data_IF_759662817791
#
_entry.id   IF_759662817791
#
_cell.length_a   1.000
_cell.length_b   1.000
_cell.length_c   1.000
_cell.angle_alpha   90.00
_cell.angle_beta   90.00
_cell.angle_gamma   90.00
#
_symmetry.space_group_name_H-M   'P 1'
#
loop_
_entity.id
_entity.type
_entity.pdbx_description
1 polymer ?
#
# COMPACT_ATOMS: atom_id res chain seq x y z
N UNK A 1 -4.32 -0.95 -8.58
CA UNK A 1 -4.39 -0.07 -7.63
C UNK A 1 -5.06 -0.93 -6.85
N UNK A 2 -5.08 -1.90 -5.80
CA UNK A 2 -6.21 -2.64 -4.89
C UNK A 2 -5.96 -2.24 -3.09
N UNK A 3 -6.55 -2.45 -2.31
CA UNK A 3 -6.45 -2.87 -1.15
C UNK A 3 -5.40 -3.97 -0.71
N UNK A 4 -4.53 -3.93 -0.03
CA UNK A 4 -3.62 -4.70 0.69
C UNK A 4 -4.65 -6.22 0.95
N UNK A 5 -3.88 -7.06 0.63
CA UNK A 5 -4.22 -8.11 1.49
C UNK A 5 -3.27 -9.47 2.23
N UNK A 6 -3.30 -10.21 3.11
CA UNK A 6 -1.94 -11.06 3.53
C UNK A 6 -1.51 -11.75 2.68
N UNK A 7 -1.70 -11.69 1.55
CA UNK A 7 -1.04 -12.54 0.60
C UNK A 7 0.08 -11.82 -0.15
N UNK A 8 0.21 -10.26 -0.16
CA UNK A 8 0.59 -9.39 -0.33
C UNK A 8 2.24 -9.29 0.71
N UNK A 9 1.79 -9.97 1.75
CA UNK A 9 2.80 -9.80 2.56
C UNK A 9 4.19 -9.64 1.95
N UNK A 10 4.74 -10.82 1.60
CA UNK A 10 5.85 -11.42 1.28
C UNK A 10 6.42 -10.51 -0.20
N UNK A 11 5.89 -9.64 -0.97
CA UNK A 11 6.18 -9.09 -2.03
C UNK A 11 6.02 -7.43 -1.36
N UNK A 12 5.70 -7.10 -0.24
CA UNK A 12 5.77 -6.01 0.48
C UNK A 12 7.36 -6.24 0.89
N UNK A 13 7.27 -7.35 1.64
CA UNK A 13 9.28 -7.28 2.25
C UNK A 13 10.15 -7.13 1.50
N UNK A 14 9.82 -7.92 0.26
CA UNK A 14 10.87 -8.27 -1.42
C UNK A 14 11.16 -6.75 -1.89
N UNK A 15 10.27 -5.98 -1.99
CA UNK A 15 10.16 -4.34 -2.41
C UNK A 15 10.95 -3.49 -1.37
N UNK A 16 10.46 -3.88 0.11
CA UNK A 16 10.91 -2.87 1.51
C UNK A 16 12.37 -3.03 1.78
N UNK A 17 13.02 -4.60 1.25
CA UNK A 17 14.74 -4.79 1.50
C UNK A 17 15.35 -3.88 0.91
N UNK A 18 14.89 -3.40 -0.15
CA UNK A 18 15.98 -2.49 -1.10
C UNK A 18 15.54 -1.12 -0.73
N UNK A 19 15.03 -0.94 0.12
CA UNK A 19 14.91 0.56 1.21
C UNK A 19 15.60 1.09 2.78
N UNK A 20 15.99 1.56 2.81
CA UNK A 20 16.65 2.02 3.57
C UNK A 20 18.02 1.19 4.36
N UNK A 21 18.58 0.59 3.07
CA UNK A 21 19.57 -0.65 4.05
C UNK A 21 19.21 -2.12 4.38
N UNK A 22 17.65 -1.84 3.98
CA UNK A 22 17.09 -3.13 4.53
C UNK A 22 15.98 -3.15 5.56
N UNK A 23 15.93 -1.98 6.43
CA UNK A 23 15.16 -1.51 7.53
C UNK A 23 14.43 -0.84 7.73
N UNK A 24 13.52 -0.76 6.64
CA UNK A 24 12.27 -0.11 6.21
C UNK A 24 11.13 -0.45 7.42
N UNK A 25 10.56 0.89 7.92
CA UNK A 25 8.94 0.11 9.01
C UNK A 25 8.05 -0.51 8.29
N UNK A 26 8.06 -0.39 7.34
CA UNK A 26 6.49 -0.46 6.03
C UNK A 26 6.07 -2.13 6.67
N UNK A 27 6.88 -3.06 6.00
CA UNK A 27 6.71 -4.44 6.57
C UNK A 27 6.20 -4.78 7.95
N UNK A 28 6.88 -4.32 9.29
CA UNK A 28 6.46 -4.02 9.87
C UNK A 28 5.14 -3.77 11.11
N UNK A 29 4.98 -2.37 10.07
CA UNK A 29 3.85 -1.62 10.52
C UNK A 29 2.78 -2.15 9.39
N UNK A 30 2.85 -2.67 8.24
CA UNK A 30 1.20 -2.85 7.82
C UNK A 30 1.03 -4.74 8.27
N UNK A 31 1.79 -5.29 8.79
CA UNK A 31 1.44 -6.39 9.75
C UNK A 31 0.85 -6.38 11.44
N UNK A 32 1.46 -5.68 12.04
CA UNK A 32 1.01 -5.03 13.04
C UNK A 32 -0.32 -4.71 13.23
N UNK A 33 -0.77 -3.87 12.30
CA UNK A 33 -1.70 -2.46 11.92
C UNK A 33 -2.68 -3.35 11.55
N UNK A 34 -2.69 -4.15 10.82
CA UNK A 34 -3.81 -5.50 9.94
C UNK A 34 -4.56 -6.51 11.37
N UNK A 35 -3.20 -6.84 12.24
CA UNK A 35 -3.44 -7.81 13.43
C UNK A 35 -4.49 -7.02 14.19
N UNK A 36 -4.67 -5.43 14.11
CA UNK A 36 -5.24 -4.62 15.21
C UNK A 36 -6.69 -4.66 15.13
N UNK A 37 -6.75 -4.86 13.28
CA UNK A 37 -7.65 -3.97 12.27
C UNK A 37 -8.30 -2.84 12.41
N UNK A 38 -6.84 -1.99 12.05
CA UNK A 38 -6.99 -0.27 12.06
C UNK A 38 -7.23 0.12 11.01
N UNK A 39 -8.82 0.78 11.17
CA UNK A 39 -9.35 1.58 9.58
C UNK A 39 -8.82 2.26 9.66
N UNK A 40 -7.78 2.92 10.25
CA UNK A 40 -7.12 4.58 10.04
C UNK A 40 -5.87 4.04 8.97
N UNK A 41 -5.02 2.94 9.03
CA UNK A 41 -4.22 3.01 7.81
C UNK A 41 -4.71 2.00 6.83
N UNK A 42 -4.56 2.62 5.76
CA UNK A 42 -4.93 2.00 4.52
C UNK A 42 -3.79 1.74 3.74
N UNK A 43 -3.49 0.07 3.35
CA UNK A 43 -2.69 0.14 2.31
C UNK A 43 -2.41 -0.30 1.17
N UNK A 44 -2.11 -0.04 0.20
CA UNK A 44 -2.30 -0.42 -1.10
C UNK A 44 -1.10 -0.96 -2.10
N UNK A 45 -1.86 -1.88 -2.78
CA UNK A 45 -0.99 -2.64 -4.03
C UNK A 45 -1.27 -1.96 -5.56
N UNK A 46 0.16 -1.55 -6.09
CA UNK A 46 -0.09 -1.81 -7.40
C UNK A 46 0.32 -3.07 -8.37
N UNK A 47 -0.91 -4.24 -8.54
CA UNK A 47 -0.27 -5.03 -9.36
C UNK A 47 -0.06 -4.81 -10.88
N UNK A 48 0.73 -5.40 -11.48
CA UNK A 48 1.29 -5.77 -12.66
C UNK A 48 0.08 -7.07 -13.35
N UNK A 49 -0.61 -7.08 -13.71
CA UNK A 49 -1.56 -7.89 -14.84
C UNK A 49 -0.92 -8.18 -16.00
N UNK A 50 -1.12 -9.62 -16.11
CA UNK A 50 -1.79 -10.28 -15.92
C UNK A 50 -0.59 -11.45 -14.85
N UNK A 51 -0.04 -10.95 -14.03
CA UNK A 51 0.80 -11.83 -13.21
C UNK A 51 0.26 -11.90 -11.97
N UNK A 52 -0.39 -10.89 -11.97
CA UNK A 52 -0.60 -10.91 -10.04
C UNK A 52 0.54 -10.10 -9.16
N UNK A 53 1.39 -9.99 -10.19
CA UNK A 53 2.91 -9.23 -8.75
C UNK A 53 2.82 -8.19 -8.83
N UNK A 54 2.82 -7.74 -7.13
CA UNK A 54 2.90 -6.76 -6.79
C UNK A 54 4.34 -5.41 -6.93
N UNK A 55 4.17 -4.01 -7.80
CA UNK A 55 5.18 -3.69 -7.82
C UNK A 55 5.04 -2.53 -7.27
N UNK A 56 4.33 -1.84 -6.45
CA UNK A 56 4.33 -0.94 -5.49
C UNK A 56 3.52 -1.26 -4.35
N UNK A 57 3.69 -0.62 -3.18
CA UNK A 57 3.30 -0.69 -1.99
C UNK A 57 3.24 0.68 -1.72
N UNK A 58 2.06 1.05 -0.91
CA UNK A 58 1.77 2.77 -0.32
C UNK A 58 1.19 2.49 0.71
N UNK A 59 1.52 3.45 1.95
CA UNK A 59 0.67 3.45 3.27
C UNK A 59 0.08 4.64 3.42
N UNK A 60 -1.18 4.72 3.90
CA UNK A 60 -1.82 6.10 3.60
C UNK A 60 -2.87 5.62 5.16
N UNK A 61 -2.36 7.08 5.90
CA UNK A 61 -3.08 7.48 7.23
C UNK A 61 -4.24 8.23 6.99
N UNK A 62 -5.18 8.24 8.12
CA UNK A 62 -6.49 8.89 8.06
C UNK A 62 -5.95 9.89 9.26
N UNK A 63 -5.58 11.01 8.67
CA UNK A 63 -5.58 12.21 9.93
C UNK A 63 -6.49 13.11 10.50
N UNK A 64 -7.90 13.33 9.57
CA UNK A 64 -8.69 14.20 9.90
C UNK A 64 -10.17 13.70 9.18
N UNK A 65 -10.98 13.31 9.02
CA UNK A 65 -12.41 13.51 7.98
C UNK A 65 -11.95 14.22 6.95
N UNK A 66 -11.46 13.55 5.66
CA UNK A 66 -11.40 13.81 4.28
C UNK A 66 -9.35 14.36 4.43
N UNK A 67 -8.70 14.09 5.29
CA UNK A 67 -7.70 14.28 5.04
C UNK A 67 -6.79 13.29 5.31
N UNK A 68 -5.72 13.05 4.24
CA UNK A 68 -5.12 11.78 4.51
C UNK A 68 -3.53 12.16 4.33
N UNK A 69 -2.53 10.91 5.36
CA UNK A 69 -1.42 11.59 4.96
C UNK A 69 -0.81 10.48 4.48
N UNK A 70 0.25 10.23 3.58
CA UNK A 70 0.95 9.39 2.87
C UNK A 70 1.78 9.47 3.83
N UNK A 71 2.15 7.79 4.82
CA UNK A 71 3.25 7.39 5.00
C UNK A 71 4.37 7.44 4.09
N UNK A 72 4.05 6.71 3.46
CA UNK A 72 4.98 6.42 2.29
C UNK A 72 4.61 5.75 0.93
N UNK A 73 5.05 5.57 0.03
CA UNK A 73 5.12 4.96 -1.49
C UNK A 73 6.42 4.03 -1.41
N UNK A 74 6.43 2.68 -1.65
CA UNK A 74 7.68 2.21 -2.30
C UNK A 74 7.17 0.96 -3.58
N UNK A 75 8.50 1.42 -4.68
CA UNK A 75 8.53 0.86 -5.67
C UNK A 75 9.33 -0.04 -6.04
N UNK A 76 9.07 -1.16 -6.84
CA UNK A 76 10.18 -2.75 -6.88
C UNK A 76 10.54 -1.88 -7.81
N UNK A 77 12.28 -2.08 -7.49
CA UNK A 77 13.56 -1.24 -7.96
C UNK A 77 13.38 -2.05 -9.82
N UNK A 78 12.77 -3.50 -9.87
CA UNK A 78 12.86 -3.06 -11.40
C UNK A 78 12.56 -2.74 -12.32
N UNK A 79 11.11 -1.45 -11.83
CA UNK A 79 9.95 -1.30 -12.42
C UNK A 79 9.78 0.58 -12.20
N UNK A 80 11.27 0.58 -11.43
CA UNK A 80 11.28 2.66 -11.43
C UNK A 80 11.94 3.12 -12.68
N UNK A 81 11.36 4.37 -12.67
CA UNK A 81 11.32 4.93 -13.65
C UNK A 81 10.35 4.66 -15.09
N UNK A 82 10.07 3.84 -15.10
CA UNK A 82 8.75 2.84 -15.61
C UNK A 82 7.90 3.25 -16.17
N UNK A 83 7.56 4.78 -15.26
CA UNK A 83 6.02 5.42 -14.48
C UNK A 83 5.14 5.13 -15.79
N UNK A 84 3.96 4.40 -15.81
CA UNK A 84 2.39 4.66 -16.53
C UNK A 84 1.72 5.55 -15.59
N UNK A 85 0.96 6.38 -16.40
CA UNK A 85 0.02 6.92 -15.59
C UNK A 85 -1.07 5.39 -14.75
N UNK A 86 -1.39 5.77 -13.93
CA UNK A 86 -2.20 4.59 -13.37
C UNK A 86 -3.31 5.37 -12.87
N UNK A 87 -4.66 5.55 -13.59
CA UNK A 87 -5.76 6.00 -13.16
C UNK A 87 -6.35 4.98 -11.98
N UNK A 88 -6.24 5.40 -11.02
CA UNK A 88 -7.17 4.79 -9.57
C UNK A 88 -8.52 5.22 -9.68
N UNK A 89 -9.22 4.06 -10.51
CA UNK A 89 -10.66 4.37 -10.23
C UNK A 89 -10.92 4.51 -9.03
N UNK A 90 -11.87 5.44 -8.42
CA UNK A 90 -12.10 4.84 -7.17
C UNK A 90 -12.99 3.62 -6.68
N UNK A 91 -12.36 2.77 -5.83
CA UNK A 91 -13.26 1.17 -5.43
C UNK A 91 -14.31 1.91 -4.54
N UNK A 92 -15.48 1.55 -5.62
CA UNK A 92 -16.73 1.61 -4.82
C UNK A 92 -16.76 0.68 -3.32
N UNK A 93 -16.18 1.23 -2.14
CA UNK A 93 -15.84 0.49 -0.79
C UNK A 93 -15.61 1.46 0.36
N UNK A 94 -15.58 2.59 0.09
CA UNK A 94 -15.66 3.48 1.33
C UNK A 94 -17.17 3.72 1.87
N UNK A 95 -17.61 2.68 3.16
CA UNK A 95 -18.95 2.63 4.08
C UNK A 95 -18.95 4.19 4.34
N UNK A 96 -19.94 4.77 3.79
CA UNK A 96 -20.52 6.12 4.03
C UNK A 96 -21.12 5.87 5.76
N UNK A 97 -20.32 6.06 6.57
CA UNK A 97 -21.31 6.62 7.64
C UNK A 97 -22.29 7.44 7.41
N UNK A 98 -23.28 6.91 8.31
CA UNK A 98 -24.85 8.10 7.84
C UNK A 98 -24.18 9.19 8.91
N UNK A 99 -24.66 10.68 8.40
CA UNK A 99 -24.22 11.25 9.50
C UNK A 99 -26.39 11.42 10.34
#
# INVERSE_FOLDING_TARGET
VRPYGPQDYPEIQRICAHVYGGTDYMPKMVREEMAQNDTDLLCWVLEERPSGCVRATAAIRLQSPGHYFLLGVRVDPEVRGKGRPVCCAPSRGLHRRPL
#
